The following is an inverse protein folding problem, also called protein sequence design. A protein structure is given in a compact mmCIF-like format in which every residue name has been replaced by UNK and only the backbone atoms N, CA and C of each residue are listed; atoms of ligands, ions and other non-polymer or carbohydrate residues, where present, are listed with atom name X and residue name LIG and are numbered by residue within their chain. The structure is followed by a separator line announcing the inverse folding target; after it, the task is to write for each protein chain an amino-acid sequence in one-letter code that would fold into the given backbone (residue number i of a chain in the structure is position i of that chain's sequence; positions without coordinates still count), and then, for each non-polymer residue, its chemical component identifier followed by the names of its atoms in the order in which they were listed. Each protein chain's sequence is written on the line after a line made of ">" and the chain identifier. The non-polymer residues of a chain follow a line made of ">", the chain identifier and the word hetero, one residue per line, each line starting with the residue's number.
data_IF_857151470804
#
_entry.id   IF_857151470804
#
_cell.length_a   1.000
_cell.length_b   1.000
_cell.length_c   1.000
_cell.angle_alpha   90.00
_cell.angle_beta   90.00
_cell.angle_gamma   90.00
#
_symmetry.space_group_name_H-M   'P 1'
#
loop_
_entity.id
_entity.type
_entity.pdbx_description
1 polymer ?
#
# COMPACT_ATOMS: atom_id res chain seq x y z
N UNK A 1 2.84 -7.04 -13.25
CA UNK A 1 3.00 -8.47 -13.22
C UNK A 1 1.66 -8.24 -11.51
N UNK A 2 0.42 -8.05 -11.71
CA UNK A 2 0.09 -8.48 -9.94
C UNK A 2 -0.09 -9.29 -9.70
N UNK A 3 -0.24 -9.33 -7.96
CA UNK A 3 -0.31 -10.60 -7.31
C UNK A 3 -1.45 -10.26 -6.43
N UNK A 4 -2.21 -11.03 -6.75
CA UNK A 4 -3.50 -10.97 -5.38
C UNK A 4 -3.09 -11.87 -4.23
N UNK A 5 -4.02 -10.55 -3.16
CA UNK A 5 -3.47 -11.06 -1.39
C UNK A 5 -4.93 -10.63 -0.90
N UNK A 6 -4.74 -11.58 -0.10
CA UNK A 6 -6.39 -11.44 1.00
C UNK A 6 -5.79 -10.62 2.02
N UNK A 7 -7.35 -9.55 2.83
CA UNK A 7 -7.10 -9.11 3.49
C UNK A 7 -7.43 -10.00 4.54
N UNK A 8 -6.46 -10.52 5.82
CA UNK A 8 -7.01 -11.06 7.37
C UNK A 8 -8.62 -10.48 8.00
N UNK A 9 -8.34 -11.58 8.83
CA UNK A 9 -9.89 -11.22 9.65
C UNK A 9 -9.80 -10.02 10.42
N UNK A 10 -8.29 -9.59 10.86
CA UNK A 10 -8.17 -8.20 11.37
C UNK A 10 -7.95 -6.66 10.57
N UNK A 11 -7.85 -7.22 9.37
CA UNK A 11 -7.97 -6.08 8.42
C UNK A 11 -6.45 -5.79 7.72
N UNK A 12 -5.55 -6.74 7.87
CA UNK A 12 -4.23 -6.88 7.60
C UNK A 12 -4.03 -7.25 6.74
N UNK A 13 -3.03 -7.02 5.38
CA UNK A 13 -2.55 -7.31 4.09
C UNK A 13 -0.94 -7.97 4.48
N UNK A 14 -0.63 -8.88 4.30
CA UNK A 14 0.78 -9.41 4.51
C UNK A 14 1.18 -9.23 3.30
N UNK A 15 2.54 -8.26 3.05
CA UNK A 15 3.27 -8.10 1.60
C UNK A 15 3.63 -9.42 1.38
N UNK A 16 3.81 -9.65 0.32
CA UNK A 16 4.00 -10.78 -0.76
C UNK A 16 5.93 -10.61 -0.32
N UNK A 17 6.61 -11.71 -0.25
CA UNK A 17 8.04 -11.72 0.01
C UNK A 17 8.81 -11.29 -0.56
N UNK A 18 8.36 -11.31 -2.41
CA UNK A 18 9.21 -10.56 -3.41
C UNK A 18 9.25 -9.09 -3.60
N UNK A 19 7.71 -8.28 -3.45
CA UNK A 19 7.49 -7.18 -3.18
C UNK A 19 8.16 -6.65 -1.97
N UNK A 20 8.25 -6.91 -0.83
CA UNK A 20 9.31 -6.98 -0.06
C UNK A 20 10.55 -6.42 0.07
N UNK A 21 11.22 -7.78 -0.84
CA UNK A 21 12.77 -7.82 -1.15
C UNK A 21 12.77 -6.68 -2.17
N UNK A 22 12.14 -6.33 -3.19
CA UNK A 22 12.53 -5.63 -4.33
C UNK A 22 12.69 -4.04 -3.73
N UNK A 23 11.72 -3.63 -2.47
CA UNK A 23 11.11 -2.78 -2.22
C UNK A 23 12.42 -2.12 -0.78
N UNK A 24 12.96 -3.06 -0.94
CA UNK A 24 13.22 -2.79 0.63
C UNK A 24 13.64 -3.07 1.78
N UNK A 25 11.93 -3.07 2.26
CA UNK A 25 11.29 -2.99 3.32
C UNK A 25 11.72 -4.01 4.67
N UNK A 26 12.02 -3.26 5.60
CA UNK A 26 11.96 -4.28 6.58
C UNK A 26 11.38 -4.52 7.78
N UNK A 27 11.69 -5.49 8.74
CA UNK A 27 10.84 -5.43 10.00
C UNK A 27 10.58 -4.00 10.14
N UNK A 28 9.42 -3.17 11.24
CA UNK A 28 9.80 -1.83 11.61
C UNK A 28 9.79 -0.44 10.88
N UNK A 29 9.76 -0.85 9.19
CA UNK A 29 9.73 0.24 8.75
C UNK A 29 8.25 1.31 8.42
N UNK A 30 8.69 1.98 8.52
CA UNK A 30 6.88 3.04 8.84
C UNK A 30 6.98 3.27 7.83
N UNK A 31 5.55 2.55 7.09
CA UNK A 31 5.21 2.89 5.93
C UNK A 31 3.55 3.98 5.91
N UNK A 32 3.81 4.97 4.85
CA UNK A 32 2.46 5.64 4.71
C UNK A 32 1.71 5.14 3.33
N UNK A 33 0.09 5.76 4.07
CA UNK A 33 -1.34 4.96 2.91
C UNK A 33 -1.64 6.30 2.86
N UNK A 34 -1.90 5.88 0.72
CA UNK A 34 -2.79 7.65 0.77
C UNK A 34 -3.91 6.19 0.07
N UNK A 35 -4.91 7.02 -0.25
CA UNK A 35 -6.14 6.57 -0.92
C UNK A 35 -6.09 7.79 -2.32
N UNK A 36 -6.59 7.00 -3.30
CA UNK A 36 -6.30 8.08 -4.80
C UNK A 36 -8.18 7.17 -5.11
N UNK A 37 -8.69 8.45 -5.92
CA UNK A 37 -10.18 8.52 -5.74
C UNK A 37 -11.09 7.36 -6.33
N UNK A 38 -10.34 6.42 -7.04
CA UNK A 38 -10.74 5.43 -7.95
C UNK A 38 -10.48 3.88 -6.74
N UNK A 39 -10.75 4.44 -5.19
CA UNK A 39 -10.10 3.23 -4.22
C UNK A 39 -9.04 2.76 -4.13
N UNK A 40 -8.19 3.03 -5.12
CA UNK A 40 -6.51 2.26 -5.12
C UNK A 40 -5.93 3.00 -4.13
N UNK A 41 -5.20 2.38 -2.94
CA UNK A 41 -3.84 2.57 -1.72
C UNK A 41 -2.90 2.36 -2.58
N UNK A 42 -2.19 3.28 -2.10
CA UNK A 42 -0.84 3.56 -2.46
C UNK A 42 0.05 3.24 -1.00
N UNK A 43 1.02 2.60 -0.93
CA UNK A 43 2.09 2.43 -0.28
C UNK A 43 3.04 3.01 -0.65
N UNK A 44 3.50 3.60 -0.08
CA UNK A 44 4.87 4.36 0.14
C UNK A 44 5.39 4.02 1.13
N UNK A 45 7.02 3.88 1.22
CA UNK A 45 7.89 4.14 2.33
C UNK A 45 8.61 5.57 3.16
N UNK A 46 8.37 5.88 3.93
CA UNK A 46 8.79 7.19 4.54
C UNK A 46 10.42 7.51 4.56
N UNK A 47 11.24 7.49 3.92
CA UNK A 47 12.31 7.90 4.51
C UNK A 47 12.79 8.55 5.55
N UNK A 48 13.71 8.70 6.34
CA UNK A 48 14.41 8.92 7.69
C UNK A 48 14.68 10.81 7.44
N UNK A 49 14.60 11.09 6.35
CA UNK A 49 15.26 12.20 5.61
C UNK A 49 14.61 13.36 5.23
N UNK A 50 13.08 13.18 5.90
CA UNK A 50 12.39 14.86 5.28
C UNK A 50 11.85 15.21 6.76
N UNK A 51 13.00 15.67 7.41
CA UNK A 51 12.57 16.98 7.80
C UNK A 51 12.89 18.08 6.60
N UNK A 52 12.01 18.76 6.29
CA UNK A 52 12.42 19.99 5.54
C UNK A 52 12.60 20.00 4.17
N UNK A 53 11.67 20.54 3.32
CA UNK A 53 11.68 20.66 1.70
C UNK A 53 11.52 19.30 0.76
N UNK A 54 10.71 19.51 0.33
CA UNK A 54 10.12 19.21 -1.02
C UNK A 54 10.35 17.67 -1.82
N UNK A 55 9.34 17.16 -1.69
CA UNK A 55 8.47 16.70 -2.71
C UNK A 55 9.36 15.46 -3.54
N UNK A 56 10.41 14.60 -2.79
CA UNK A 56 10.68 13.41 -3.51
C UNK A 56 9.31 12.44 -3.78
N UNK A 57 8.25 12.55 -4.76
CA UNK A 57 7.28 11.28 -4.93
C UNK A 57 8.08 10.18 -5.33
N UNK A 58 8.25 9.59 -4.72
CA UNK A 58 8.73 7.43 -5.10
C UNK A 58 7.18 6.82 -5.12
N UNK A 59 6.38 7.52 -5.67
CA UNK A 59 5.21 6.98 -5.06
C UNK A 59 5.23 5.24 -6.17
N UNK A 60 4.70 4.50 -5.12
CA UNK A 60 4.26 2.98 -5.91
C UNK A 60 3.17 2.85 -6.37
N UNK A 61 2.37 3.43 -6.86
CA UNK A 61 0.95 3.20 -7.46
C UNK A 61 1.24 1.41 -6.96
N UNK A 62 0.29 1.07 -6.13
CA UNK A 62 -0.19 -0.46 -6.00
C UNK A 62 -1.75 -0.08 -6.81
N UNK A 63 -1.76 -0.17 -7.99
CA UNK A 63 -3.36 -0.83 -8.65
C UNK A 63 -3.94 -1.61 -7.79
N UNK A 64 -4.82 -1.18 -6.86
CA UNK A 64 -5.86 -2.31 -6.61
C UNK A 64 -7.07 -2.41 -7.07
N UNK A 65 -7.47 -3.09 -8.26
CA UNK A 65 -8.34 -2.98 -9.19
C UNK A 65 -9.15 -3.87 -8.56
N UNK A 66 -10.75 -3.60 -8.19
CA UNK A 66 -11.95 -3.63 -7.84
C UNK A 66 -12.11 -5.03 -6.88
N UNK A 67 -12.36 -4.63 -5.77
CA UNK A 67 -13.30 -5.54 -5.04
C UNK A 67 -14.81 -4.88 -5.10
N UNK A 68 -15.68 -5.67 -5.87
CA UNK A 68 -16.88 -5.46 -5.77
C UNK A 68 -18.10 -5.65 -4.07
N UNK A 69 -17.95 -4.67 -3.81
CA UNK A 69 -19.44 -4.52 -2.68
C UNK A 69 -20.67 -5.15 -2.97
N UNK A 70 -20.64 -6.26 -2.12
CA UNK A 70 -21.96 -6.64 -2.20
C UNK A 70 -23.03 -5.26 -1.32
N UNK A 71 -23.57 -4.71 -1.69
CA UNK A 71 -24.88 -3.79 -2.06
C UNK A 71 -26.03 -4.84 -0.27
N UNK A 72 -25.14 -4.21 0.89
CA UNK A 72 -26.01 -4.69 1.89
C UNK A 72 -26.83 -3.73 2.33
N UNK A 73 -28.49 -3.64 1.69
CA UNK A 73 -29.18 -2.83 1.90
C UNK A 73 -29.98 -3.44 3.08
N UNK A 74 -30.84 -3.02 3.77
CA UNK A 74 -32.02 -3.17 4.75
C UNK A 74 -31.03 -2.90 6.57
#
# INVERSE_FOLDING_TARGET
>A
MSTLVKIDARGRVTLPKALRIALKISARDRLTFSQVGNGTVILSQKDKTESENQAGESAIELLVTEVLLPQYKC
#
